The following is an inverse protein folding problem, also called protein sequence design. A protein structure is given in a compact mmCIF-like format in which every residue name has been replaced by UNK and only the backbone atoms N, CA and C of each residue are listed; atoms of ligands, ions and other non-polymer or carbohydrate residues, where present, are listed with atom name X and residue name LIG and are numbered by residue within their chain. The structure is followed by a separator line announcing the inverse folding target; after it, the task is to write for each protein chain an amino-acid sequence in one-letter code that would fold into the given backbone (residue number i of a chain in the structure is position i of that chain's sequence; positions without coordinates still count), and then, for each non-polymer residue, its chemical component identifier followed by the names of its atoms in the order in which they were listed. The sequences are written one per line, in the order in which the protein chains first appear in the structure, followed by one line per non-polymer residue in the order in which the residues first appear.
data_IF_740960113934
#
_entry.id   IF_740960113934
#
_cell.length_a   1.000
_cell.length_b   1.000
_cell.length_c   1.000
_cell.angle_alpha   90.00
_cell.angle_beta   90.00
_cell.angle_gamma   90.00
#
_symmetry.space_group_name_H-M   'P 1'
#
loop_
_entity.id
_entity.type
_entity.pdbx_description
1 polymer ?
#
# COMPACT_ATOMS: atom_id res chain seq x y z
N UNK A 1 16.04 23.38 -3.51
CA UNK A 1 16.06 23.00 -2.38
C UNK A 1 15.59 21.40 -2.13
N UNK A 2 16.28 20.89 -1.78
CA UNK A 2 16.66 19.57 -1.94
C UNK A 2 15.28 19.56 -0.16
N UNK A 3 14.59 18.66 0.03
CA UNK A 3 13.41 18.95 1.14
C UNK A 3 14.24 17.68 1.89
N UNK A 4 15.47 17.23 1.68
CA UNK A 4 15.32 15.75 2.60
C UNK A 4 17.05 15.36 2.67
N UNK A 5 17.62 14.71 2.90
CA UNK A 5 19.05 14.50 3.45
C UNK A 5 19.61 13.96 1.91
N UNK A 6 20.81 13.68 1.74
CA UNK A 6 20.76 12.33 0.72
C UNK A 6 21.17 11.11 1.37
N UNK A 7 21.24 10.86 2.44
CA UNK A 7 20.98 9.65 3.32
C UNK A 7 20.01 9.25 4.22
N UNK A 8 18.91 9.93 3.21
CA UNK A 8 17.27 10.27 4.35
C UNK A 8 17.15 8.48 4.35
N UNK A 9 17.32 7.33 3.10
CA UNK A 9 16.96 5.88 3.37
C UNK A 9 17.70 5.31 4.18
N UNK A 10 19.09 5.77 4.41
CA UNK A 10 20.24 5.28 5.85
C UNK A 10 19.65 5.15 6.85
N UNK A 11 18.75 6.86 6.77
CA UNK A 11 18.18 7.03 8.21
C UNK A 11 17.13 6.14 8.62
N UNK A 12 16.03 6.05 8.06
CA UNK A 12 15.34 5.14 7.55
C UNK A 12 15.14 4.06 8.28
N UNK A 13 16.84 3.11 7.51
CA UNK A 13 17.01 2.19 7.78
C UNK A 13 17.68 1.71 9.29
N UNK A 14 18.19 2.88 9.43
CA UNK A 14 18.84 2.73 10.98
C UNK A 14 17.48 2.91 11.88
N UNK A 15 16.19 3.75 12.06
CA UNK A 15 15.40 3.96 13.25
C UNK A 15 14.72 2.76 13.01
N UNK A 16 14.23 2.07 11.99
CA UNK A 16 13.46 1.12 11.63
C UNK A 16 14.80 -0.38 12.88
N UNK A 17 15.66 -0.12 12.21
CA UNK A 17 16.80 -1.31 13.58
C UNK A 17 16.37 -0.94 14.86
N UNK A 18 16.80 0.23 15.09
CA UNK A 18 16.76 0.88 16.47
C UNK A 18 14.90 -0.09 17.24
N UNK A 19 14.02 0.49 16.07
CA UNK A 19 12.78 -0.09 16.55
C UNK A 19 12.62 -1.71 16.92
N UNK A 20 13.36 -2.55 15.91
CA UNK A 20 13.75 -3.95 16.09
C UNK A 20 14.17 -4.28 17.30
N UNK A 21 15.42 -3.52 17.70
CA UNK A 21 15.93 -3.73 19.18
C UNK A 21 15.62 -3.43 20.02
N UNK A 22 14.19 -2.61 20.06
CA UNK A 22 13.93 -1.99 21.18
C UNK A 22 14.16 -0.94 21.65
N UNK A 23 15.41 -0.50 21.20
CA UNK A 23 16.34 1.13 21.46
C UNK A 23 15.33 2.16 21.88
N UNK A 24 14.36 2.46 20.95
CA UNK A 24 13.66 3.27 20.60
C UNK A 24 12.26 2.69 19.92
N UNK A 25 11.19 3.45 20.43
CA UNK A 25 9.70 3.58 19.68
C UNK A 25 9.60 4.03 18.46
N UNK A 26 8.52 3.52 17.60
CA UNK A 26 7.74 4.21 16.84
C UNK A 26 7.46 5.80 16.58
N UNK A 27 6.98 6.12 18.06
CA UNK A 27 6.25 7.12 18.95
C UNK A 27 7.35 7.83 19.38
N UNK A 28 8.80 7.31 19.60
CA UNK A 28 9.50 8.87 19.76
C UNK A 28 10.15 9.15 18.44
N UNK A 29 10.36 8.14 17.52
CA UNK A 29 11.09 8.77 16.51
C UNK A 29 9.46 9.81 15.74
N UNK A 30 8.47 9.75 15.84
CA UNK A 30 7.45 10.57 15.59
C UNK A 30 7.47 11.40 16.02
N UNK A 31 7.60 11.71 17.07
CA UNK A 31 7.69 12.72 18.39
C UNK A 31 9.01 13.56 17.91
N UNK A 32 9.84 13.34 17.82
CA UNK A 32 11.49 14.22 16.98
C UNK A 32 11.56 14.42 16.55
N UNK A 33 10.74 13.63 14.63
CA UNK A 33 10.50 14.61 13.49
C UNK A 33 9.66 15.71 13.72
N UNK A 34 8.05 15.79 14.20
CA UNK A 34 7.49 16.71 14.29
C UNK A 34 7.71 17.88 14.88
N UNK A 35 8.91 17.67 16.25
CA UNK A 35 9.74 18.98 16.76
C UNK A 35 10.77 19.45 15.95
N UNK A 36 11.58 18.39 14.91
CA UNK A 36 12.27 18.98 13.92
C UNK A 36 11.10 19.58 12.62
N UNK A 37 10.08 19.00 12.87
CA UNK A 37 9.39 19.62 11.71
C UNK A 37 9.32 21.18 12.00
N UNK A 38 8.48 21.50 13.30
CA UNK A 38 8.23 22.70 13.99
C UNK A 38 9.61 23.76 14.35
N UNK A 39 10.48 23.19 14.19
CA UNK A 39 11.96 24.33 14.42
C UNK A 39 12.30 24.47 13.36
N UNK A 40 12.01 24.04 11.55
CA UNK A 40 12.26 24.14 11.08
C UNK A 40 11.06 24.70 9.87
N UNK A 41 9.93 25.19 10.82
CA UNK A 41 8.71 25.91 9.78
C UNK A 41 8.44 25.20 8.78
N UNK A 42 8.63 23.91 8.74
CA UNK A 42 8.22 23.40 7.68
C UNK A 42 6.30 22.61 7.82
N UNK A 43 5.45 22.91 9.35
CA UNK A 43 4.15 22.82 9.33
C UNK A 43 3.51 23.20 8.37
N UNK A 44 3.42 24.17 7.43
CA UNK A 44 2.23 24.85 6.82
C UNK A 44 2.70 25.48 5.64
N UNK A 45 2.44 24.87 4.67
CA UNK A 45 1.69 25.65 3.52
C UNK A 45 0.44 25.28 3.05
N UNK A 46 -0.36 26.38 2.44
CA UNK A 46 -1.84 25.97 2.14
C UNK A 46 -1.62 25.26 1.41
N UNK A 47 -1.12 24.53 0.43
CA UNK A 47 -1.15 23.49 -0.54
C UNK A 47 -0.53 21.94 -0.06
N UNK A 48 -0.65 22.19 1.51
CA UNK A 48 -0.08 20.58 1.75
C UNK A 48 -0.72 20.43 2.95
N UNK A 49 -2.66 20.41 2.64
CA UNK A 49 -3.34 19.58 3.73
C UNK A 49 -2.82 17.89 3.55
N UNK A 50 -1.57 17.82 4.02
CA UNK A 50 -1.65 15.91 4.16
C UNK A 50 -2.69 16.07 5.26
N UNK A 51 -3.82 14.59 5.07
CA UNK A 51 -4.38 14.14 5.36
C UNK A 51 -4.21 13.93 7.72
N UNK A 52 -4.69 14.98 8.06
CA UNK A 52 -4.73 14.80 9.71
C UNK A 52 -5.21 13.55 10.06
N UNK A 53 -4.34 13.05 10.49
CA UNK A 53 -4.15 11.63 11.42
C UNK A 53 -5.20 12.29 12.43
N UNK A 54 -6.72 11.28 12.59
CA UNK A 54 -7.47 11.43 13.94
C UNK A 54 -5.82 10.66 14.68
N UNK A 55 -6.11 11.63 16.20
CA UNK A 55 -5.11 11.21 16.92
C UNK A 55 -5.99 9.69 17.61
N UNK A 56 -5.26 9.13 17.64
CA UNK A 56 -5.08 7.07 17.42
C UNK A 56 -5.23 7.25 19.30
N UNK A 57 -6.62 7.83 19.65
CA UNK A 57 -6.87 7.16 20.96
C UNK A 57 -8.30 6.83 20.62
N UNK A 58 -8.37 5.78 21.13
CA UNK A 58 -9.81 4.78 21.17
C UNK A 58 -9.55 3.76 20.02
N UNK A 59 -8.60 2.87 19.87
CA UNK A 59 -9.22 1.27 19.83
C UNK A 59 -8.96 0.89 21.08
N UNK A 60 -9.19 0.64 22.52
CA UNK A 60 -9.62 0.54 23.50
C UNK A 60 -10.82 -0.44 23.18
N UNK A 61 -10.73 -2.01 23.10
CA UNK A 61 -11.73 -2.88 22.88
C UNK A 61 -12.40 -2.81 24.24
N UNK A 62 -13.38 -2.33 24.55
CA UNK A 62 -14.22 -2.81 25.55
C UNK A 62 -14.21 -4.07 25.99
N UNK A 63 -12.92 -4.19 27.30
CA UNK A 63 -12.85 -5.25 28.26
C UNK A 63 -12.66 -4.95 29.35
N UNK A 64 -14.21 -4.41 29.66
CA UNK A 64 -14.61 -4.22 31.14
C UNK A 64 -14.34 -5.72 31.96
N UNK A 65 -13.90 -5.77 32.80
CA UNK A 65 -14.08 -6.49 33.85
C UNK A 65 -15.17 -7.56 33.55
N UNK A 66 -14.83 -8.81 33.82
CA UNK A 66 -15.50 -10.00 34.27
C UNK A 66 -14.07 -11.17 34.02
N UNK A 67 -13.22 -11.61 35.39
CA UNK A 67 -12.50 -12.33 35.25
C UNK A 67 -12.52 -13.95 35.10
N UNK A 68 -14.14 -14.05 35.24
CA UNK A 68 -14.23 -15.57 35.43
C UNK A 68 -14.79 -16.86 34.13
N UNK A 69 -14.76 -16.16 32.83
CA UNK A 69 -15.12 -17.14 32.17
C UNK A 69 -13.99 -17.20 30.76
N UNK A 70 -12.77 -16.75 30.76
CA UNK A 70 -11.92 -16.29 29.62
C UNK A 70 -10.76 -18.00 29.87
N UNK A 71 -11.23 -18.47 30.56
CA UNK A 71 -9.79 -19.57 30.94
C UNK A 71 -10.19 -20.85 30.42
N UNK A 72 -12.02 -20.62 29.75
CA UNK A 72 -12.46 -22.56 29.18
C UNK A 72 -11.68 -22.07 27.30
N UNK A 73 -11.58 -20.95 27.22
CA UNK A 73 -11.66 -20.89 25.42
C UNK A 73 -10.54 -20.86 25.12
N UNK A 74 -9.37 -20.39 25.91
CA UNK A 74 -7.93 -20.61 25.26
C UNK A 74 -6.90 -21.89 25.43
N UNK A 75 -7.66 -23.16 26.39
CA UNK A 75 -6.94 -24.18 25.71
C UNK A 75 -7.40 -24.90 24.19
N UNK A 76 -8.56 -24.32 23.86
CA UNK A 76 -8.89 -24.94 22.26
C UNK A 76 -8.53 -23.90 21.25
N UNK A 77 -8.06 -23.11 21.59
CA UNK A 77 -7.54 -22.29 19.88
C UNK A 77 -5.86 -22.38 19.71
N UNK A 78 -5.25 -22.82 20.74
CA UNK A 78 -3.73 -22.98 20.86
C UNK A 78 -3.40 -24.57 20.23
N UNK A 79 -3.46 -25.48 19.70
CA UNK A 79 -3.44 -26.66 19.38
C UNK A 79 -3.27 -26.47 17.66
N UNK A 80 -4.01 -25.52 17.18
CA UNK A 80 -3.75 -25.69 15.64
C UNK A 80 -2.93 -24.52 15.20
N UNK A 81 -1.85 -23.59 15.79
CA UNK A 81 -1.24 -23.29 15.28
C UNK A 81 -0.06 -24.50 14.45
N UNK A 82 -0.64 -25.02 12.95
CA UNK A 82 0.61 -25.35 12.30
C UNK A 82 1.83 -25.19 12.43
N UNK A 83 2.38 -26.28 12.49
CA UNK A 83 4.10 -26.04 12.13
C UNK A 83 4.66 -24.96 10.92
N UNK A 84 4.38 -23.35 11.17
CA UNK A 84 4.85 -22.60 9.77
C UNK A 84 5.97 -22.02 10.19
N UNK A 85 7.01 -22.98 9.76
CA UNK A 85 8.11 -22.67 9.36
C UNK A 85 8.11 -22.51 7.90
N UNK A 86 8.28 -21.27 7.26
CA UNK A 86 7.91 -20.98 5.53
C UNK A 86 9.18 -21.71 5.15
N UNK A 87 8.74 -23.13 4.53
CA UNK A 87 9.29 -23.98 3.45
C UNK A 87 9.91 -23.00 2.81
N UNK A 88 11.75 -22.39 2.91
CA UNK A 88 12.46 -21.96 1.74
C UNK A 88 11.83 -22.40 0.05
N UNK A 89 11.22 -21.82 -0.13
CA UNK A 89 10.86 -21.98 -1.88
C UNK A 89 12.07 -21.58 -2.57
N UNK A 90 12.65 -22.30 -2.99
CA UNK A 90 13.51 -22.06 -4.29
C UNK A 90 12.94 -21.75 -5.35
N UNK A 91 13.35 -20.14 -5.77
CA UNK A 91 12.85 -19.81 -6.73
C UNK A 91 14.27 -20.50 -7.73
N UNK A 92 13.87 -19.97 -9.08
CA UNK A 92 14.51 -20.12 -10.34
C UNK A 92 14.86 -19.12 -10.92
N UNK A 93 16.18 -19.23 -11.46
CA UNK A 93 17.01 -17.44 -11.97
C UNK A 93 15.78 -16.57 -13.13
N UNK A 94 14.88 -17.42 -13.88
CA UNK A 94 13.88 -16.95 -14.41
C UNK A 94 12.82 -16.45 -13.32
N UNK A 95 12.27 -17.21 -12.67
CA UNK A 95 11.39 -16.78 -12.12
C UNK A 95 11.77 -15.38 -10.89
N UNK A 96 13.09 -15.07 -10.92
CA UNK A 96 13.89 -14.56 -10.18
C UNK A 96 13.86 -13.14 -10.81
N UNK A 97 14.54 -13.53 -12.07
CA UNK A 97 14.72 -12.23 -13.03
C UNK A 97 13.30 -11.42 -13.60
N UNK A 98 12.45 -12.25 -13.35
CA UNK A 98 10.89 -11.86 -13.61
C UNK A 98 10.60 -10.62 -12.37
N UNK A 99 10.44 -11.51 -10.93
CA UNK A 99 10.13 -10.67 -10.29
C UNK A 99 11.18 -9.37 -10.49
N UNK A 100 12.20 -8.93 -10.53
CA UNK A 100 13.35 -8.19 -10.40
C UNK A 100 12.89 -6.86 -11.58
N UNK A 101 12.47 -7.47 -12.74
CA UNK A 101 12.39 -6.64 -13.90
C UNK A 101 11.08 -5.56 -13.19
N UNK A 102 9.89 -6.85 -12.76
CA UNK A 102 8.39 -6.01 -12.03
C UNK A 102 8.87 -4.64 -11.39
N UNK A 103 9.62 -5.00 -9.97
CA UNK A 103 10.18 -4.38 -9.19
C UNK A 103 10.59 -2.78 -9.36
N UNK A 104 12.01 -3.56 -10.58
CA UNK A 104 12.62 -2.02 -10.92
C UNK A 104 11.49 -1.12 -12.28
N UNK A 105 10.73 -1.78 -12.73
CA UNK A 105 9.92 -1.34 -13.26
C UNK A 105 8.85 -0.11 -12.61
N UNK A 106 8.50 -1.19 -11.65
CA UNK A 106 7.63 -0.51 -10.46
C UNK A 106 8.28 1.20 -9.52
N UNK A 107 9.63 0.81 -9.35
CA UNK A 107 10.80 2.01 -9.09
C UNK A 107 10.57 2.92 -9.97
N UNK A 108 11.04 2.37 -11.22
CA UNK A 108 11.39 3.39 -12.05
C UNK A 108 9.98 4.38 -12.54
N UNK A 109 8.91 3.95 -12.49
CA UNK A 109 7.30 4.67 -12.86
C UNK A 109 7.58 4.92 -11.99
N UNK A 110 7.30 5.13 -10.51
CA UNK A 110 7.10 6.01 -9.17
C UNK A 110 8.28 7.11 -9.35
N UNK A 111 9.58 6.63 -10.08
CA UNK A 111 10.25 8.04 -9.46
C UNK A 111 10.15 9.09 -10.97
N UNK A 112 9.81 8.48 -12.00
CA UNK A 112 9.12 9.45 -12.85
C UNK A 112 7.63 10.30 -12.10
N UNK A 113 7.10 9.55 -11.77
CA UNK A 113 5.68 10.04 -11.23
C UNK A 113 5.99 11.62 -9.98
N UNK A 114 6.96 11.03 -9.61
CA UNK A 114 7.52 11.97 -8.70
C UNK A 114 8.27 13.16 -9.02
N UNK A 115 8.82 13.06 -9.97
CA UNK A 115 9.62 13.90 -11.24
C UNK A 115 8.53 15.18 -11.65
N UNK A 116 7.49 14.30 -12.54
CA UNK A 116 6.15 15.00 -13.24
C UNK A 116 5.36 15.96 -11.95
N UNK A 117 5.15 15.29 -11.00
CA UNK A 117 4.55 15.79 -9.77
C UNK A 117 4.97 17.28 -9.08
N UNK A 118 6.38 17.11 -8.94
CA UNK A 118 7.65 18.60 -8.76
C UNK A 118 7.63 19.18 -10.17
N UNK A 119 7.32 18.92 -11.11
CA UNK A 119 7.49 19.67 -12.66
C UNK A 119 5.84 20.36 -12.48
N UNK A 120 5.00 19.73 -11.93
CA UNK A 120 3.32 20.47 -11.76
C UNK A 120 2.69 20.15 -12.44
N UNK A 121 3.16 19.03 -13.65
CA UNK A 121 2.48 18.45 -14.60
C UNK A 121 1.13 17.44 -14.13
N UNK A 122 1.04 16.74 -12.89
CA UNK A 122 0.79 15.86 -12.59
C UNK A 122 -0.51 16.42 -11.22
N UNK A 123 -1.58 16.37 -11.08
CA UNK A 123 -2.79 17.58 -10.55
C UNK A 123 -3.42 16.59 -9.26
N UNK A 124 -3.82 16.79 -8.11
CA UNK A 124 -4.06 16.11 -7.12
C UNK A 124 -3.19 16.10 -6.10
N UNK A 125 -3.44 14.82 -5.49
CA UNK A 125 -2.85 14.02 -4.48
C UNK A 125 -1.89 12.61 -4.98
N UNK A 126 -0.80 12.60 -5.24
CA UNK A 126 -0.16 11.67 -6.33
C UNK A 126 0.64 10.78 -4.67
N UNK A 127 0.30 9.48 -4.45
CA UNK A 127 1.47 8.74 -3.24
C UNK A 127 1.99 7.55 -3.95
N UNK A 128 3.37 7.35 -3.94
CA UNK A 128 3.95 6.86 -4.50
C UNK A 128 4.37 5.42 -3.52
N UNK A 129 5.21 4.75 -4.17
CA UNK A 129 5.14 3.43 -3.41
C UNK A 129 6.33 2.72 -3.39
N UNK A 130 7.39 3.87 -3.31
CA UNK A 130 8.60 3.62 -3.38
C UNK A 130 9.39 2.42 -2.34
N UNK A 131 10.24 1.74 -2.24
CA UNK A 131 10.54 0.98 -1.48
C UNK A 131 9.59 0.27 -0.64
N UNK A 132 8.24 -0.65 -1.52
CA UNK A 132 7.58 -1.35 -1.08
C UNK A 132 7.14 -2.16 -1.91
N UNK A 133 8.11 -2.15 -3.04
CA UNK A 133 7.56 -3.00 -4.46
C UNK A 133 7.65 -4.40 -4.24
N UNK A 134 8.54 -5.09 -3.50
CA UNK A 134 8.33 -6.16 -3.16
C UNK A 134 7.21 -6.72 -2.48
N UNK A 135 6.54 -5.82 -2.00
CA UNK A 135 4.93 -6.26 -1.66
C UNK A 135 4.30 -6.53 -2.76
N UNK A 136 3.78 -5.67 -3.72
CA UNK A 136 3.33 -5.48 -4.56
C UNK A 136 3.72 -6.72 -5.84
N UNK A 137 4.95 -6.83 -6.33
CA UNK A 137 5.55 -7.97 -7.01
C UNK A 137 4.88 -9.28 -6.09
N UNK A 138 5.73 -9.52 -5.00
CA UNK A 138 5.46 -10.69 -4.45
C UNK A 138 4.04 -11.01 -4.24
N UNK A 139 2.96 -10.44 -4.20
CA UNK A 139 1.95 -10.62 -3.57
C UNK A 139 1.01 -10.95 -5.35
N UNK A 140 1.17 -10.10 -6.14
CA UNK A 140 0.94 -10.40 -7.65
C UNK A 140 0.89 -11.08 -8.32
N UNK A 141 2.19 -12.12 -8.26
CA UNK A 141 2.84 -13.10 -9.02
C UNK A 141 2.35 -14.78 -7.90
N UNK A 142 1.60 -14.52 -6.80
CA UNK A 142 1.00 -15.66 -6.56
C UNK A 142 -0.38 -15.23 -6.74
N UNK A 143 -0.95 -14.68 -7.53
CA UNK A 143 -2.48 -14.68 -7.98
C UNK A 143 -2.62 -15.16 -9.51
N UNK A 144 -4.05 -15.43 -9.57
CA UNK A 144 -4.27 -16.20 -11.05
C UNK A 144 -4.65 -15.06 -11.51
N UNK A 145 -4.61 -14.83 -13.10
CA UNK A 145 -5.24 -13.96 -13.94
C UNK A 145 -6.75 -13.69 -13.29
N UNK A 146 -7.41 -14.07 -13.15
CA UNK A 146 -8.68 -14.19 -12.62
C UNK A 146 -9.27 -13.62 -11.28
N UNK A 147 -7.73 -13.69 -10.53
CA UNK A 147 -8.03 -13.21 -9.37
C UNK A 147 -8.06 -11.32 -9.00
N UNK A 148 -9.28 -11.20 -8.69
CA UNK A 148 -9.36 -9.81 -8.36
C UNK A 148 -8.72 -9.10 -7.42
N UNK A 149 -8.16 -7.80 -7.59
CA UNK A 149 -7.44 -7.25 -6.56
C UNK A 149 -8.09 -5.96 -5.88
N UNK A 150 -7.75 -5.73 -4.42
CA UNK A 150 -8.16 -4.19 -4.02
C UNK A 150 -7.23 -3.55 -3.44
N UNK A 151 -6.68 -2.37 -3.69
CA UNK A 151 -6.34 -1.70 -3.25
C UNK A 151 -6.64 -0.21 -2.34
N UNK A 152 -5.80 0.32 -1.54
CA UNK A 152 -5.52 2.11 -0.99
C UNK A 152 -5.54 2.38 -2.22
N UNK A 153 -4.95 3.87 -1.85
CA UNK A 153 -4.71 4.91 -2.25
C UNK A 153 -2.78 5.35 -3.06
N UNK A 154 -2.79 3.40 -2.58
CA UNK A 154 -0.94 3.71 -3.15
C UNK A 154 -0.85 2.69 -3.80
N UNK A 155 -1.21 2.36 -4.80
CA UNK A 155 -1.85 1.31 -6.05
C UNK A 155 -1.32 1.53 -7.30
N UNK A 156 -0.33 2.62 -7.89
CA UNK A 156 0.23 2.67 -9.20
C UNK A 156 0.87 1.60 -9.20
N UNK A 157 1.76 1.16 -8.49
CA UNK A 157 2.58 -0.22 -9.02
C UNK A 157 1.60 -1.35 -8.93
N UNK A 158 0.83 -1.86 -7.99
CA UNK A 158 0.01 -2.45 -8.13
C UNK A 158 -0.70 -3.20 -9.64
N UNK A 159 -1.14 -2.13 -10.15
CA UNK A 159 -1.68 -2.06 -11.20
C UNK A 159 -1.08 -2.74 -12.23
N UNK A 160 0.14 -2.20 -12.56
CA UNK A 160 1.63 -2.50 -12.95
C UNK A 160 1.90 -3.93 -13.29
N UNK A 161 1.83 -4.40 -12.17
CA UNK A 161 1.97 -5.47 -11.62
C UNK A 161 1.02 -6.63 -12.06
N UNK A 162 -0.41 -6.03 -11.94
CA UNK A 162 -1.95 -6.76 -12.72
C UNK A 162 -1.55 -7.04 -14.29
N UNK A 163 -0.74 -6.08 -15.04
CA UNK A 163 -0.68 -5.94 -16.32
C UNK A 163 -1.43 -5.06 -16.84
N UNK A 164 -2.12 -3.66 -15.89
CA UNK A 164 -2.05 -2.97 -16.37
C UNK A 164 -0.90 -1.91 -17.44
N UNK A 165 -1.63 -1.27 -18.37
CA UNK A 165 -0.43 -1.26 -19.52
C UNK A 165 0.27 0.32 -18.78
N UNK A 166 1.67 0.42 -18.60
CA UNK A 166 2.15 1.56 -17.94
C UNK A 166 1.79 3.22 -18.56
N UNK A 167 1.42 3.35 -19.91
CA UNK A 167 0.62 4.10 -20.98
C UNK A 167 -0.68 4.70 -19.90
N UNK A 168 -0.96 4.11 -20.01
CA UNK A 168 -2.45 4.03 -19.76
C UNK A 168 -2.68 4.74 -17.82
N UNK A 169 -1.88 3.80 -17.32
CA UNK A 169 -1.48 4.45 -15.61
C UNK A 169 -1.04 5.66 -15.48
N UNK A 170 -0.02 6.17 -16.48
CA UNK A 170 0.77 7.10 -16.82
C UNK A 170 -0.12 8.16 -17.38
N UNK A 171 -1.11 7.93 -18.25
CA UNK A 171 -2.31 9.01 -18.58
C UNK A 171 -3.15 9.30 -17.59
N UNK A 172 -3.01 8.17 -16.45
CA UNK A 172 -4.37 8.53 -15.93
C UNK A 172 -4.14 9.42 -14.91
N UNK A 173 -2.60 9.69 -14.17
CA UNK A 173 -1.87 10.46 -13.74
C UNK A 173 -1.92 11.63 -14.34
N UNK A 174 -1.80 11.30 -15.18
CA UNK A 174 -1.50 12.83 -16.08
C UNK A 174 -3.46 13.62 -16.42
N UNK A 175 -4.04 12.71 -16.21
CA UNK A 175 -5.70 13.67 -16.30
C UNK A 175 -5.94 13.20 -18.03
N UNK A 176 -5.34 12.62 -18.25
CA UNK A 176 -6.17 12.14 -20.03
C UNK A 176 -6.69 11.04 -19.85
N UNK A 177 -7.07 11.24 -21.19
CA UNK A 177 -8.51 10.06 -21.94
C UNK A 177 -8.48 8.96 -21.92
N UNK A 178 -6.30 8.89 -22.42
CA UNK A 178 -5.94 7.68 -22.85
C UNK A 178 -5.47 6.86 -21.36
N UNK A 179 -5.78 7.16 -20.08
CA UNK A 179 -6.18 6.80 -19.02
C UNK A 179 -6.93 5.39 -18.72
N UNK A 180 -6.79 4.50 -18.10
CA UNK A 180 -7.44 3.49 -18.20
C UNK A 180 -8.93 3.74 -17.37
N UNK A 181 -8.99 5.04 -16.97
CA UNK A 181 -10.52 5.78 -15.91
C UNK A 181 -10.81 6.90 -17.26
N UNK A 182 -10.16 6.96 -18.12
CA UNK A 182 -10.43 8.27 -19.13
C UNK A 182 -9.72 9.63 -18.24
N UNK A 183 -8.47 9.47 -17.71
CA UNK A 183 -8.18 10.59 -16.54
C UNK A 183 -8.99 11.19 -15.60
N UNK A 184 -10.21 10.29 -15.08
CA UNK A 184 -11.18 11.18 -14.02
C UNK A 184 -11.07 10.51 -12.70
N UNK A 185 -10.13 9.28 -12.79
CA UNK A 185 -9.62 8.37 -11.67
C UNK A 185 -8.45 9.55 -10.97
N UNK A 186 -7.52 9.55 -11.73
CA UNK A 186 -6.08 10.13 -11.16
C UNK A 186 -5.58 9.05 -10.04
N UNK A 187 -4.84 9.55 -9.32
CA UNK A 187 -3.67 8.85 -8.53
C UNK A 187 -4.40 7.81 -7.75
N UNK A 188 -5.46 8.24 -6.77
CA UNK A 188 -5.94 7.28 -5.99
C UNK A 188 -7.21 6.72 -6.69
N UNK A 189 -7.63 6.16 -7.68
CA UNK A 189 -9.44 5.78 -8.26
C UNK A 189 -9.20 5.21 -9.87
N UNK A 190 -8.06 4.13 -9.59
CA UNK A 190 -8.16 4.03 -11.10
C UNK A 190 -8.68 2.00 -11.07
N UNK A 191 -9.16 1.99 -12.06
CA UNK A 191 -10.28 0.43 -11.91
C UNK A 191 -9.47 -0.26 -13.68
N UNK A 192 -9.37 -1.32 -13.29
CA UNK A 192 -9.35 -2.35 -14.90
C UNK A 192 -10.19 -3.09 -14.66
N UNK A 193 -10.93 -3.51 -15.26
CA UNK A 193 -12.29 -5.00 -15.15
C UNK A 193 -11.29 -5.82 -15.90
N UNK A 194 -10.86 -5.45 -17.21
CA UNK A 194 -9.65 -6.60 -17.86
C UNK A 194 -8.69 -7.37 -17.31
N UNK A 195 -8.25 -6.44 -16.32
CA UNK A 195 -7.00 -6.73 -15.18
C UNK A 195 -7.24 -7.27 -13.78
N UNK A 196 -8.38 -7.54 -13.46
CA UNK A 196 -9.05 -7.72 -12.66
C UNK A 196 -8.65 -6.59 -10.90
N UNK A 197 -8.26 -5.56 -11.35
CA UNK A 197 -8.61 -4.34 -10.85
C UNK A 197 -9.54 -3.86 -10.32
N UNK A 198 -10.48 -4.30 -8.93
CA UNK A 198 -11.45 -3.61 -8.95
C UNK A 198 -11.39 -2.27 -8.63
N UNK A 199 -10.86 -1.55 -8.00
CA UNK A 199 -10.83 0.01 -7.57
C UNK A 199 -9.76 0.32 -6.45
N UNK A 200 -9.10 1.73 -6.26
CA UNK A 200 -8.45 2.09 -5.53
C UNK A 200 -9.20 2.79 -4.74
N UNK A 201 -8.95 2.69 -3.26
CA UNK A 201 -9.74 3.53 -2.45
C UNK A 201 -8.82 4.63 -1.58
N UNK A 202 -9.54 6.13 -1.69
CA UNK A 202 -9.42 7.00 -1.31
C UNK A 202 -9.41 6.87 0.76
N UNK A 203 -10.46 6.48 0.75
CA UNK A 203 -10.98 6.67 2.15
C UNK A 203 -10.68 5.12 3.11
N UNK A 204 -9.54 5.69 3.61
CA UNK A 204 -9.08 4.15 4.60
C UNK A 204 -10.20 3.16 5.14
N UNK A 205 -9.88 1.76 4.72
CA UNK A 205 -11.28 0.50 5.34
C UNK A 205 -12.19 0.28 4.46
N UNK A 206 -12.35 1.25 3.29
CA UNK A 206 -13.43 1.16 2.52
C UNK A 206 -12.87 -0.71 1.56
N UNK A 207 -11.67 -0.45 1.07
CA UNK A 207 -11.73 -1.84 0.70
C UNK A 207 -11.46 -3.06 1.30
N UNK A 208 -11.72 -3.02 2.18
CA UNK A 208 -11.81 -4.08 3.16
C UNK A 208 -12.95 -5.08 2.95
N UNK A 209 -14.25 -3.73 2.70
CA UNK A 209 -15.62 -4.52 2.84
C UNK A 209 -15.69 -4.66 1.23
N UNK A 210 -15.30 -4.20 -0.02
CA UNK A 210 -15.42 -4.44 -0.81
C UNK A 210 -14.53 -5.34 -1.46
N UNK A 211 -13.60 -5.85 -1.06
CA UNK A 211 -12.85 -6.89 -1.27
C UNK A 211 -13.76 -8.58 -0.81
N UNK A 212 -14.12 -7.81 0.51
CA UNK A 212 -14.92 -9.19 1.07
C UNK A 212 -16.06 -9.67 0.32
N UNK A 213 -17.46 -8.26 -0.28
CA UNK A 213 -17.94 -8.76 -1.33
C UNK A 213 -17.66 -9.25 -2.31
N UNK A 214 -16.69 -9.00 -3.09
CA UNK A 214 -16.13 -9.60 -4.22
C UNK A 214 -15.65 -11.15 -3.98
N UNK A 215 -15.32 -11.46 -2.65
CA UNK A 215 -14.55 -12.67 -2.33
C UNK A 215 -15.92 -13.76 -2.62
N UNK A 216 -17.13 -12.94 -1.72
CA UNK A 216 -18.00 -13.87 -1.24
C UNK A 216 -19.00 -13.69 -2.70
N UNK A 217 -18.67 -12.91 -3.84
CA UNK A 217 -19.28 -12.78 -5.03
C UNK A 217 -18.45 -14.15 -5.73
N UNK A 218 -16.80 -14.08 -5.79
CA UNK A 218 -16.80 -15.38 -6.42
C UNK A 218 -17.16 -16.70 -6.11
N UNK A 219 -17.26 -16.28 -4.54
CA UNK A 219 -17.89 -17.81 -4.03
C UNK A 219 -18.69 -18.56 -4.35
N UNK A 220 -20.08 -17.74 -4.79
CA UNK A 220 -21.49 -17.63 -4.93
C UNK A 220 -22.00 -17.93 -5.99
N UNK A 221 -21.04 -16.90 -7.03
CA UNK A 221 -21.35 -16.63 -8.83
C UNK A 221 -20.01 -17.05 -9.18
N UNK A 222 -19.88 -17.90 -9.39
CA UNK A 222 -18.71 -18.71 -10.40
C UNK A 222 -18.49 -18.44 -11.35
N UNK A 223 -19.42 -18.24 -12.30
CA UNK A 223 -19.82 -17.40 -13.89
C UNK A 223 -19.98 -16.03 -14.08
N UNK A 224 -19.28 -15.17 -14.56
CA UNK A 224 -19.41 -13.75 -14.45
C UNK A 224 -19.73 -13.08 -14.50
N UNK A 225 -20.19 -11.96 -13.66
CA UNK A 225 -21.35 -10.32 -13.64
C UNK A 225 -19.69 -9.72 -13.88
N UNK A 226 -19.65 -9.56 -15.10
CA UNK A 226 -19.29 -7.76 -15.64
C UNK A 226 -19.52 -7.15 -14.91
N UNK A 227 -18.70 -6.47 -13.89
CA UNK A 227 -19.27 -4.90 -13.57
C UNK A 227 -18.85 -3.98 -14.48
#
# INVERSE_FOLDING_TARGET
MEFLPPYFEHIQFQQYQHCQQGSRSVHEYTAEFMRLAKRNNLLKLEGQQVARYPKVQAITLMLGDSESHAIGLRRRITRRFIDTRPKMRVISRDEGLDLYEDMVLERSFEDMCAQMYYRGKMFGFVHLYNGQETVSTGFIRLLEKKDSVVNMYHDHVHKLSKGVPVREVMAELFGKTGGCCHGQGGSMHMFSTEHGVLVGFAFIGKGITVATGAAFSSRYFPFHVSL
#
